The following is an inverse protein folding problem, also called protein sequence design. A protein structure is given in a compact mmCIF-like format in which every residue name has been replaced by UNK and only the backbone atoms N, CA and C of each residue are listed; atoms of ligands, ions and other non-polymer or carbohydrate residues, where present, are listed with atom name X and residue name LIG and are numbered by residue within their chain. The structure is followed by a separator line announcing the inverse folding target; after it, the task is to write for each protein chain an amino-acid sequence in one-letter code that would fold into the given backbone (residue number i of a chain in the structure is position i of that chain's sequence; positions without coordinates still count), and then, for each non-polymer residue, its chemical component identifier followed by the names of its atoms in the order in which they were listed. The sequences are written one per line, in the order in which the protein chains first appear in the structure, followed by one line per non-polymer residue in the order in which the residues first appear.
data_IF_209472009540
#
_entry.id   IF_209472009540
#
_cell.length_a   1.000
_cell.length_b   1.000
_cell.length_c   1.000
_cell.angle_alpha   90.00
_cell.angle_beta   90.00
_cell.angle_gamma   90.00
#
_symmetry.space_group_name_H-M   'P 1'
#
loop_
_entity.id
_entity.type
_entity.pdbx_description
1 polymer ?
#
# COMPACT_ATOMS: atom_id res chain seq x y z
N UNK A 1 6.49 27.34 -11.88
CA UNK A 1 7.52 26.99 -11.80
C UNK A 1 7.60 25.99 -10.50
N UNK A 2 6.57 25.94 -9.79
CA UNK A 2 7.00 25.29 -8.72
C UNK A 2 6.91 23.04 -8.58
N UNK A 3 6.10 22.57 -9.61
CA UNK A 3 5.70 21.45 -9.48
C UNK A 3 6.95 20.44 -9.72
N UNK A 4 7.50 21.52 -10.91
CA UNK A 4 8.89 19.93 -11.26
C UNK A 4 10.38 20.06 -10.38
N UNK A 5 10.70 21.36 -9.46
CA UNK A 5 11.65 21.26 -8.57
C UNK A 5 10.95 20.60 -7.33
N UNK A 6 9.89 20.52 -7.32
CA UNK A 6 9.41 19.58 -5.87
C UNK A 6 9.67 18.29 -6.51
N UNK A 7 9.02 18.07 -7.59
CA UNK A 7 9.05 16.80 -7.88
C UNK A 7 10.73 16.21 -7.98
N UNK A 8 11.86 16.70 -8.62
CA UNK A 8 12.85 16.79 -8.79
C UNK A 8 13.54 16.40 -7.48
N UNK A 9 13.66 17.03 -6.63
CA UNK A 9 14.05 16.97 -4.88
C UNK A 9 13.15 15.84 -4.38
N UNK A 10 12.47 15.32 -4.19
CA UNK A 10 11.21 14.65 -3.69
C UNK A 10 12.02 13.36 -4.17
N UNK A 11 11.93 13.21 -5.42
CA UNK A 11 12.81 11.89 -6.19
C UNK A 11 13.92 11.96 -5.64
N UNK A 12 14.86 12.87 -5.69
CA UNK A 12 16.43 12.58 -4.87
C UNK A 12 16.42 12.53 -3.37
N UNK A 13 15.77 12.77 -3.13
CA UNK A 13 15.29 12.45 -1.44
C UNK A 13 15.03 10.93 -0.84
N UNK A 14 13.84 10.50 -2.27
CA UNK A 14 14.00 8.95 -2.31
C UNK A 14 14.70 8.25 -2.58
N UNK A 15 15.76 8.44 -3.67
CA UNK A 15 16.70 7.83 -4.28
C UNK A 15 17.56 7.71 -2.82
N UNK A 16 18.36 8.87 -2.29
CA UNK A 16 19.46 9.10 -1.46
C UNK A 16 18.74 8.25 -0.07
N UNK A 17 17.56 7.94 0.14
CA UNK A 17 16.90 7.44 1.29
C UNK A 17 16.66 5.44 1.16
N UNK A 18 16.91 5.66 -0.78
CA UNK A 18 17.19 4.07 -1.00
C UNK A 18 18.46 3.73 -0.25
N UNK A 19 19.56 4.70 -1.14
CA UNK A 19 21.08 4.25 -1.02
C UNK A 19 21.48 4.38 0.33
N UNK A 20 20.79 5.39 1.05
CA UNK A 20 21.73 5.48 2.29
C UNK A 20 20.73 4.69 2.95
N UNK A 21 20.06 4.64 3.18
CA UNK A 21 19.16 4.24 4.54
C UNK A 21 18.75 2.52 4.23
N UNK A 22 18.30 2.28 3.09
CA UNK A 22 17.89 1.16 2.63
C UNK A 22 18.86 -0.17 2.80
N UNK A 23 19.93 0.77 2.14
CA UNK A 23 21.56 -0.28 2.53
C UNK A 23 21.34 -0.50 3.74
N UNK A 24 21.50 0.83 4.76
CA UNK A 24 22.04 0.59 6.22
C UNK A 24 21.23 -0.65 7.01
N UNK A 25 19.97 -0.23 6.63
CA UNK A 25 18.94 -1.22 7.09
C UNK A 25 18.68 -2.54 7.05
N UNK A 26 19.58 -2.84 5.51
CA UNK A 26 19.73 -4.24 5.18
C UNK A 26 20.67 -4.81 5.54
N UNK A 27 21.77 -4.27 5.49
CA UNK A 27 22.98 -4.22 6.92
C UNK A 27 22.61 -4.65 8.10
N UNK A 28 22.40 -3.94 8.72
CA UNK A 28 21.95 -4.19 10.00
C UNK A 28 20.90 -5.05 9.99
N UNK A 29 20.27 -5.66 9.27
CA UNK A 29 19.31 -7.05 9.46
C UNK A 29 19.88 -7.87 9.10
N UNK A 30 21.20 -8.23 8.49
CA UNK A 30 22.12 -9.14 8.07
C UNK A 30 21.38 -9.68 6.70
N UNK A 31 20.62 -8.59 5.92
CA UNK A 31 20.49 -9.72 4.29
C UNK A 31 21.67 -9.90 3.89
N UNK A 32 21.43 -11.54 3.22
CA UNK A 32 22.29 -11.98 2.39
C UNK A 32 21.95 -11.97 1.10
N UNK A 33 22.65 -11.00 0.05
CA UNK A 33 21.90 -11.26 -1.08
C UNK A 33 21.78 -12.48 -1.86
N UNK A 34 22.91 -13.65 -1.90
CA UNK A 34 22.72 -14.55 -1.89
C UNK A 34 22.31 -15.63 -1.82
N UNK A 35 21.50 -15.43 -0.54
CA UNK A 35 20.80 -16.55 0.19
C UNK A 35 19.71 -17.17 -0.64
N UNK A 36 19.30 -18.28 -1.06
CA UNK A 36 18.06 -18.64 -1.87
C UNK A 36 17.07 -18.47 -0.35
N UNK A 37 15.79 -17.90 -1.36
CA UNK A 37 14.95 -17.51 -0.74
C UNK A 37 13.93 -18.86 -0.69
N UNK A 38 12.99 -19.05 0.21
CA UNK A 38 12.21 -20.33 0.32
C UNK A 38 11.56 -20.73 -0.79
N UNK A 39 11.30 -20.07 -1.77
CA UNK A 39 10.34 -20.28 -3.34
C UNK A 39 11.73 -20.98 -4.04
N UNK A 40 12.81 -21.17 -3.98
CA UNK A 40 13.70 -21.90 -4.51
C UNK A 40 14.42 -23.13 -3.31
N UNK A 41 14.15 -23.30 -1.64
CA UNK A 41 14.48 -24.10 -1.24
C UNK A 41 13.19 -25.55 -0.96
N UNK A 42 11.88 -24.56 -1.17
CA UNK A 42 11.07 -25.31 -1.16
C UNK A 42 10.22 -25.44 -2.41
N UNK A 43 10.59 -25.39 -3.22
CA UNK A 43 9.65 -25.55 -4.80
C UNK A 43 8.91 -26.66 -4.53
N UNK A 44 7.32 -26.35 -5.05
CA UNK A 44 6.87 -27.46 -5.34
C UNK A 44 5.75 -27.41 -6.62
N UNK A 45 5.68 -26.58 -6.91
CA UNK A 45 4.85 -26.01 -8.18
C UNK A 45 3.77 -25.27 -7.74
N UNK A 46 3.70 -25.43 -6.98
CA UNK A 46 2.21 -24.91 -5.98
C UNK A 46 1.84 -23.52 -4.91
N UNK A 47 2.93 -23.73 -4.04
CA UNK A 47 2.99 -23.00 -3.11
C UNK A 47 4.17 -22.21 -3.07
N UNK A 48 5.07 -22.59 -3.53
CA UNK A 48 6.62 -22.22 -3.40
C UNK A 48 7.20 -22.14 -5.10
N UNK A 49 6.98 -21.38 -5.55
CA UNK A 49 6.99 -20.85 -7.15
C UNK A 49 7.90 -19.89 -7.30
N UNK A 50 9.57 -20.19 -8.08
CA UNK A 50 10.16 -19.31 -8.49
C UNK A 50 9.47 -18.34 -9.23
N UNK A 51 9.46 -16.85 -8.69
CA UNK A 51 9.30 -15.69 -9.94
C UNK A 51 10.11 -14.92 -10.19
N UNK A 52 10.16 -14.09 -11.33
CA UNK A 52 11.07 -13.53 -11.39
C UNK A 52 11.02 -12.09 -10.91
N UNK A 53 12.63 -11.41 -10.98
CA UNK A 53 12.11 -10.41 -9.80
C UNK A 53 11.33 -9.09 -10.17
N UNK A 54 11.17 -9.06 -11.32
CA UNK A 54 10.12 -7.92 -12.32
C UNK A 54 8.80 -8.50 -11.56
N UNK A 55 8.29 -10.11 -11.41
CA UNK A 55 7.01 -10.10 -11.52
C UNK A 55 6.88 -10.08 -9.99
N UNK A 56 7.70 -10.37 -9.47
CA UNK A 56 7.64 -9.78 -7.38
C UNK A 56 7.47 -8.47 -7.27
N UNK A 57 8.26 -7.44 -8.23
CA UNK A 57 8.02 -6.17 -7.81
C UNK A 57 6.65 -5.83 -8.26
N UNK A 58 6.63 -6.12 -9.72
CA UNK A 58 4.92 -5.78 -9.87
C UNK A 58 3.72 -5.62 -9.14
N UNK A 59 3.99 -7.06 -8.75
CA UNK A 59 3.38 -7.46 -7.54
C UNK A 59 2.89 -6.93 -6.23
N UNK A 60 4.10 -6.47 -5.52
CA UNK A 60 4.52 -5.92 -4.65
C UNK A 60 3.94 -4.67 -4.81
N UNK A 61 4.28 -3.97 -5.81
CA UNK A 61 4.05 -2.52 -6.48
C UNK A 61 2.54 -2.28 -6.59
N UNK A 62 1.67 -3.00 -7.03
CA UNK A 62 0.41 -3.03 -7.15
C UNK A 62 -0.42 -3.59 -5.51
N UNK A 63 0.26 -4.07 -5.05
CA UNK A 63 -0.24 -3.98 -3.52
C UNK A 63 -0.32 -2.97 -2.33
N UNK A 64 0.68 -1.84 -2.38
CA UNK A 64 0.94 -0.78 -2.33
C UNK A 64 0.18 0.05 -2.87
N UNK A 65 0.03 0.05 -4.01
CA UNK A 65 -0.17 1.45 -4.76
C UNK A 65 -1.62 0.98 -5.18
N UNK A 66 -2.67 1.20 -3.94
CA UNK A 66 -4.12 1.19 -3.31
C UNK A 66 -4.53 2.69 -3.65
N UNK A 67 -6.21 2.84 -3.50
CA UNK A 67 -6.51 3.97 -3.80
C UNK A 67 -6.03 4.97 -2.75
N UNK A 68 -5.52 4.78 -1.67
CA UNK A 68 -5.08 5.07 0.27
C UNK A 68 -3.87 6.48 -0.47
N UNK A 69 -2.80 5.64 -1.39
CA UNK A 69 -1.87 6.65 -1.69
C UNK A 69 -2.21 7.45 -2.47
N UNK A 70 -3.03 7.79 -3.24
CA UNK A 70 -3.69 8.11 -4.74
C UNK A 70 -4.64 9.30 -3.83
N UNK A 71 -5.66 9.10 -2.84
CA UNK A 71 -6.71 10.03 -2.48
C UNK A 71 -6.11 10.26 -0.62
N UNK A 72 -5.51 9.91 -0.13
CA UNK A 72 -4.26 10.13 1.04
C UNK A 72 -4.04 11.83 0.77
N UNK A 73 -2.79 12.00 -0.31
CA UNK A 73 -2.59 13.39 -0.28
C UNK A 73 -3.19 14.28 -0.71
N UNK A 74 -4.42 13.96 -1.46
CA UNK A 74 -5.07 14.83 -1.58
C UNK A 74 -6.03 15.10 -0.75
N UNK A 75 -6.88 14.78 0.16
CA UNK A 75 -7.40 15.35 1.33
C UNK A 75 -6.47 15.79 2.64
N UNK A 76 -5.09 15.25 2.42
CA UNK A 76 -4.50 15.79 3.42
C UNK A 76 -3.44 17.24 2.90
N UNK A 77 -3.73 17.35 1.62
CA UNK A 77 -3.42 19.11 1.11
C UNK A 77 -4.18 20.23 1.59
N UNK A 78 -6.00 19.63 2.40
CA UNK A 78 -6.12 21.19 3.33
C UNK A 78 -5.49 21.26 4.28
N UNK A 79 -4.30 20.17 4.53
CA UNK A 79 -3.45 21.11 5.81
C UNK A 79 -2.42 21.88 5.19
N UNK A 80 -2.00 21.77 3.72
CA UNK A 80 -1.09 22.84 3.26
C UNK A 80 0.22 21.50 2.26
N UNK A 81 0.47 21.99 1.31
CA UNK A 81 1.60 21.10 0.68
C UNK A 81 3.23 20.66 1.41
N UNK A 82 3.59 21.57 2.39
CA UNK A 82 4.31 21.85 2.85
C UNK A 82 4.59 20.26 3.88
N UNK A 83 3.37 20.55 5.03
CA UNK A 83 3.14 20.01 5.92
C UNK A 83 3.06 17.77 5.29
N UNK A 84 2.41 18.00 4.07
CA UNK A 84 2.00 16.57 3.23
C UNK A 84 3.21 16.35 2.49
N UNK A 85 4.28 17.24 1.97
CA UNK A 85 5.04 17.21 1.13
C UNK A 85 6.28 16.23 2.30
N UNK A 86 6.12 16.66 3.87
CA UNK A 86 6.84 16.46 5.01
C UNK A 86 6.78 15.01 4.94
N UNK A 87 5.36 14.68 5.41
CA UNK A 87 4.87 13.24 5.87
C UNK A 87 5.02 12.39 4.79
N UNK A 88 5.30 12.35 3.34
CA UNK A 88 4.92 11.72 2.35
C UNK A 88 6.71 11.47 2.29
N UNK A 89 7.93 12.06 2.19
CA UNK A 89 8.87 11.85 2.52
C UNK A 89 9.57 10.84 3.80
N UNK A 90 9.14 11.49 5.20
CA UNK A 90 9.65 11.08 6.01
C UNK A 90 8.75 9.89 6.40
N UNK A 91 7.47 9.78 6.52
CA UNK A 91 6.07 8.83 6.30
C UNK A 91 6.96 7.70 5.73
N UNK A 92 6.99 7.88 4.74
CA UNK A 92 7.34 7.04 3.00
C UNK A 92 8.29 6.01 3.31
N UNK A 93 9.53 6.83 3.78
CA UNK A 93 10.68 6.82 4.72
C UNK A 93 10.94 5.63 5.78
N UNK A 94 10.68 6.35 6.50
CA UNK A 94 10.68 5.61 7.78
C UNK A 94 9.49 4.33 8.28
N UNK A 95 8.44 4.53 7.94
CA UNK A 95 7.22 3.91 8.43
C UNK A 95 6.80 2.91 7.45
N UNK A 96 6.64 3.74 5.60
CA UNK A 96 6.22 2.87 5.06
C UNK A 96 6.74 1.76 4.74
N UNK A 97 8.29 2.22 3.83
CA UNK A 97 9.15 1.45 3.45
C UNK A 97 9.59 0.60 4.52
N UNK A 98 10.06 0.37 5.67
CA UNK A 98 10.40 -0.01 6.31
C UNK A 98 9.64 -1.22 7.41
N UNK A 99 8.48 -0.86 7.33
CA UNK A 99 7.34 -2.07 7.77
C UNK A 99 7.06 -2.93 6.37
N UNK A 100 7.34 -2.19 5.00
CA UNK A 100 7.44 -3.04 4.20
C UNK A 100 8.17 -4.12 3.69
N UNK A 101 9.03 -3.80 3.81
CA UNK A 101 10.64 -4.27 3.67
C UNK A 101 10.54 -5.44 5.28
N UNK A 102 10.23 -4.50 6.01
CA UNK A 102 10.15 -5.60 7.66
C UNK A 102 9.41 -6.81 7.49
N UNK A 103 8.36 -6.53 6.47
CA UNK A 103 7.29 -7.85 6.73
C UNK A 103 7.91 -8.94 5.71
N UNK A 104 8.09 -8.49 4.65
CA UNK A 104 9.05 -9.03 3.68
C UNK A 104 10.06 -9.97 3.89
N UNK A 105 10.58 -9.64 4.81
CA UNK A 105 12.01 -9.89 5.77
C UNK A 105 11.96 -11.10 6.56
N UNK A 106 10.86 -10.74 7.28
CA UNK A 106 10.16 -11.43 8.23
C UNK A 106 9.69 -13.02 7.43
N UNK A 107 9.12 -12.71 6.90
CA UNK A 107 8.35 -13.59 6.10
C UNK A 107 9.55 -14.27 5.01
N UNK A 108 10.41 -14.28 4.50
CA UNK A 108 11.26 -14.87 3.47
C UNK A 108 12.39 -15.51 5.23
N UNK A 109 12.45 -15.10 6.01
CA UNK A 109 13.30 -15.76 7.80
C UNK A 109 12.70 -16.39 8.13
N UNK A 110 11.07 -16.72 7.78
CA UNK A 110 10.34 -17.64 8.03
C UNK A 110 9.44 -18.57 7.30
N UNK A 111 10.51 -19.13 6.32
CA UNK A 111 9.95 -20.11 5.39
C UNK A 111 8.83 -19.57 4.32
N UNK A 112 8.98 -18.03 4.11
CA UNK A 112 8.02 -17.53 3.03
C UNK A 112 6.33 -17.93 3.85
N UNK A 113 6.50 -17.86 5.53
CA UNK A 113 5.18 -17.94 6.12
C UNK A 113 4.47 -16.45 6.58
N UNK A 114 2.94 -16.52 5.79
CA UNK A 114 1.93 -15.03 6.61
C UNK A 114 2.27 -14.58 7.89
N UNK A 115 2.11 -13.71 8.23
CA UNK A 115 2.39 -13.06 9.29
C UNK A 115 1.82 -13.23 10.40
N UNK A 116 0.26 -13.84 10.07
CA UNK A 116 -0.05 -14.54 11.37
C UNK A 116 0.46 -16.00 11.64
N UNK A 117 0.95 -16.45 11.16
CA UNK A 117 1.62 -18.18 11.57
C UNK A 117 2.88 -17.73 11.89
N UNK A 118 3.58 -16.27 11.78
CA UNK A 118 4.96 -15.88 12.42
C UNK A 118 4.44 -15.64 13.54
N UNK A 119 3.13 -14.91 13.81
CA UNK A 119 2.79 -14.39 15.05
C UNK A 119 2.69 -15.55 16.29
N UNK A 120 2.07 -16.60 15.27
CA UNK A 120 1.63 -17.70 16.13
C UNK A 120 3.03 -18.75 16.86
N UNK A 121 4.08 -18.24 15.63
CA UNK A 121 5.47 -19.24 16.25
C UNK A 121 6.23 -18.40 17.06
N UNK A 122 5.93 -16.70 17.54
CA UNK A 122 6.59 -16.24 18.40
C UNK A 122 5.96 -15.90 19.95
N UNK A 123 4.63 -15.74 19.38
CA UNK A 123 3.56 -14.90 20.54
C UNK A 123 2.21 -16.06 20.57
N UNK A 124 2.59 -17.60 20.10
CA UNK A 124 1.44 -18.38 20.46
C UNK A 124 0.18 -18.06 19.97
N UNK A 125 -0.67 -19.16 19.81
CA UNK A 125 -2.16 -19.23 19.09
C UNK A 125 -3.07 -17.97 19.54
N UNK A 126 -2.98 -17.43 20.80
CA UNK A 126 -3.86 -16.40 21.08
C UNK A 126 -3.70 -14.98 20.57
N UNK A 127 -1.73 -14.98 20.37
CA UNK A 127 -1.54 -13.88 19.07
C UNK A 127 -2.32 -13.92 18.32
N UNK A 128 -2.32 -15.61 17.40
CA UNK A 128 -2.37 -15.30 16.14
C UNK A 128 -4.47 -15.49 15.61
N UNK A 129 -5.00 -16.01 17.12
CA UNK A 129 -6.52 -15.22 16.59
C UNK A 129 -6.57 -13.74 16.66
N UNK A 130 -6.35 -13.25 17.77
CA UNK A 130 -6.44 -11.55 18.05
C UNK A 130 -5.82 -11.23 16.27
N UNK A 131 -4.70 -11.59 16.26
CA UNK A 131 -4.44 -11.01 14.70
C UNK A 131 -5.29 -10.98 13.47
N UNK A 132 -5.98 -12.34 13.31
CA UNK A 132 -6.91 -12.43 12.30
C UNK A 132 -7.82 -12.03 12.72
N UNK A 133 -8.80 -11.74 14.10
CA UNK A 133 -9.88 -10.86 14.43
C UNK A 133 -9.63 -9.61 14.36
N UNK A 134 -8.16 -8.70 14.24
CA UNK A 134 -7.94 -7.45 13.68
C UNK A 134 -8.28 -7.19 12.24
N UNK A 135 -7.81 -7.92 11.58
CA UNK A 135 -7.54 -8.13 10.24
C UNK A 135 -8.91 -8.42 8.90
N UNK A 136 -9.69 -9.01 9.99
CA UNK A 136 -11.09 -9.26 9.86
C UNK A 136 -11.48 -8.19 9.89
N UNK A 137 -11.78 -7.47 11.02
CA UNK A 137 -12.36 -6.32 11.20
C UNK A 137 -11.58 -5.19 10.62
N UNK A 138 -10.75 -4.79 10.07
CA UNK A 138 -10.15 -3.91 9.44
C UNK A 138 -10.29 -4.39 8.14
N UNK A 139 -10.78 -5.55 7.36
CA UNK A 139 -11.34 -5.63 6.14
C UNK A 139 -12.47 -5.35 6.08
N UNK A 140 -13.34 -5.22 7.05
CA UNK A 140 -14.92 -4.91 7.15
C UNK A 140 -14.96 -3.41 6.79
N UNK A 141 -13.80 -2.89 7.45
CA UNK A 141 -13.49 -1.04 7.50
C UNK A 141 -12.99 -0.66 5.95
N UNK A 142 -12.05 -1.18 5.55
CA UNK A 142 -11.70 -0.81 4.40
C UNK A 142 -13.01 -1.47 3.36
N UNK A 143 -13.61 -2.02 3.32
CA UNK A 143 -14.67 -2.38 2.58
C UNK A 143 -15.53 -1.23 2.72
N UNK A 144 -16.27 -0.65 3.98
CA UNK A 144 -16.99 -0.07 3.93
C UNK A 144 -17.19 1.53 3.78
N UNK A 145 -15.31 2.01 3.74
CA UNK A 145 -14.59 3.09 3.09
C UNK A 145 -15.04 2.85 1.69
N UNK A 146 -14.36 1.99 1.24
CA UNK A 146 -14.32 2.02 -0.13
C UNK A 146 -15.79 1.62 -1.25
N UNK A 147 -16.80 1.06 -0.34
CA UNK A 147 -17.95 1.16 -0.63
C UNK A 147 -18.43 2.84 -0.72
N UNK A 148 -18.26 3.76 0.80
CA UNK A 148 -18.34 5.05 0.89
C UNK A 148 -17.86 6.08 -0.18
N UNK A 149 -16.88 5.74 -0.82
CA UNK A 149 -16.34 6.58 -1.68
C UNK A 149 -16.93 6.34 -3.07
N UNK A 150 -17.33 4.82 -3.44
CA UNK A 150 -17.75 4.63 -4.95
C UNK A 150 -19.21 5.19 -4.78
N UNK A 151 -19.66 5.16 -3.93
CA UNK A 151 -21.16 5.56 -3.50
C UNK A 151 -20.88 7.20 -3.75
N UNK A 152 -20.17 7.68 -3.01
CA UNK A 152 -19.87 9.35 -3.18
C UNK A 152 -20.04 9.61 -4.88
N UNK A 153 -19.42 8.97 -5.84
CA UNK A 153 -19.39 9.13 -7.28
C UNK A 153 -20.67 9.20 -7.98
N UNK A 154 -21.54 8.39 -7.18
CA UNK A 154 -23.33 8.42 -7.67
C UNK A 154 -23.84 9.56 -7.20
N UNK A 155 -23.49 10.43 -6.06
CA UNK A 155 -24.18 11.56 -5.56
C UNK A 155 -23.23 12.72 -6.07
N UNK A 156 -23.69 13.34 -7.43
CA UNK A 156 -23.60 14.94 -7.86
C UNK A 156 -23.78 15.37 -6.58
N UNK A 157 -22.41 16.10 -6.01
CA UNK A 157 -22.83 17.34 -4.97
C UNK A 157 -22.55 18.59 -6.11
N UNK A 158 -23.95 19.24 -5.72
CA UNK A 158 -24.82 20.46 -6.69
C UNK A 158 -23.30 21.10 -7.35
N UNK A 159 -23.12 20.98 -8.98
CA UNK A 159 -22.64 22.03 -9.31
C UNK A 159 -23.67 23.58 -9.44
N UNK A 160 -23.07 24.89 -8.88
CA UNK A 160 -23.79 26.21 -9.10
C UNK A 160 -24.63 26.31 -9.89
N UNK A 161 -25.75 26.22 -10.42
CA UNK A 161 -26.83 26.50 -11.49
C UNK A 161 -27.39 24.99 -11.54
N UNK A 162 -26.98 24.13 -11.25
CA UNK A 162 -27.80 22.66 -11.46
C UNK A 162 -28.71 22.09 -10.52
N UNK A 163 -30.07 21.94 -10.57
CA UNK A 163 -30.77 21.70 -9.78
C UNK A 163 -30.78 19.99 -9.55
N UNK A 164 -30.78 19.72 -8.12
CA UNK A 164 -30.13 18.53 -7.80
C UNK A 164 -30.68 17.31 -8.42
N UNK A 165 -32.35 17.11 -8.85
CA UNK A 165 -32.21 16.06 -10.08
C UNK A 165 -31.39 16.09 -10.97
N UNK A 166 -30.82 16.84 -11.80
CA UNK A 166 -30.20 16.87 -12.74
C UNK A 166 -29.16 16.36 -13.03
N UNK A 167 -28.37 16.59 -11.46
CA UNK A 167 -27.41 16.54 -11.23
C UNK A 167 -26.80 14.65 -10.80
N UNK A 168 -28.07 14.29 -10.05
CA UNK A 168 -28.49 12.42 -9.59
C UNK A 168 -28.31 11.84 -10.90
N UNK A 169 -29.27 12.63 -12.16
CA UNK A 169 -29.53 12.03 -13.26
C UNK A 169 -27.86 11.77 -14.13
N UNK A 170 -27.34 12.75 -14.24
CA UNK A 170 -26.03 12.65 -15.01
C UNK A 170 -25.15 11.72 -14.02
N UNK A 171 -24.81 12.14 -12.94
CA UNK A 171 -24.06 10.83 -11.59
C UNK A 171 -24.33 9.61 -12.18
N UNK A 172 -25.79 9.09 -12.62
CA UNK A 172 -26.40 7.41 -12.63
C UNK A 172 -26.19 6.97 -13.87
N UNK A 173 -26.22 8.23 -15.01
CA UNK A 173 -25.76 7.60 -16.23
C UNK A 173 -24.56 7.11 -16.16
N UNK A 174 -23.89 8.16 -16.03
CA UNK A 174 -22.45 8.05 -15.74
C UNK A 174 -21.45 6.71 -15.21
N UNK A 175 -22.36 6.61 -14.27
CA UNK A 175 -21.91 5.03 -13.45
C UNK A 175 -23.13 3.89 -14.65
N UNK A 176 -24.05 3.73 -14.61
CA UNK A 176 -24.40 2.91 -15.75
C UNK A 176 -23.60 2.37 -16.82
N UNK A 177 -23.17 3.59 -17.60
CA UNK A 177 -22.33 2.92 -18.88
C UNK A 177 -20.88 3.19 -18.43
N UNK A 178 -19.90 2.86 -17.20
CA UNK A 178 -18.92 2.33 -16.38
C UNK A 178 -18.80 0.40 -16.42
N UNK A 179 -20.37 0.49 -15.71
CA UNK A 179 -20.90 -1.21 -15.76
C UNK A 179 -20.85 -1.65 -16.94
N UNK A 180 -20.56 -0.66 -18.03
CA UNK A 180 -20.75 -1.61 -19.41
C UNK A 180 -19.72 -1.89 -20.34
N UNK A 181 -18.76 -1.35 -19.89
CA UNK A 181 -17.47 -1.00 -20.33
C UNK A 181 -16.53 -2.12 -19.56
#
# INVERSE_FOLDING_TARGET
LFPYTTLFRSIVCLGAGYLLYGRWLANKWGLDPKAKTPAFTHEDGEDYVPSSKFTVFSHQFSSIAGAGPVTGPILASVFGWVPVLLWLIVGGLFFGAVQDFGALYASVKNEGKSMGMIIEKYIGKIGRKLFMLFCWLFTLLVIAAFTDMVAGTFVAKGVEGMTEKTANADASAASISMLFI
#
